data_IF_103684067490
#
_entry.id   IF_103684067490
#
_cell.length_a   1.000
_cell.length_b   1.000
_cell.length_c   1.000
_cell.angle_alpha   90.00
_cell.angle_beta   90.00
_cell.angle_gamma   90.00
#
_symmetry.space_group_name_H-M   'P 1'
#
loop_
_entity.id
_entity.type
_entity.pdbx_description
1 polymer ?
#
# COMPACT_ATOMS: atom_id res chain seq x y z
N UNK A 1 -32.18 31.94 33.85
CA UNK A 1 -31.72 30.72 33.15
C UNK A 1 -30.52 30.25 33.39
N UNK A 2 -31.04 28.96 33.90
CA UNK A 2 -29.81 27.76 34.20
C UNK A 2 -29.55 27.37 33.02
N UNK A 3 -27.97 27.37 32.61
CA UNK A 3 -27.61 26.57 31.65
C UNK A 3 -27.66 25.04 32.05
N UNK A 4 -28.15 24.52 31.24
CA UNK A 4 -27.94 23.03 30.89
C UNK A 4 -26.33 23.13 30.95
N UNK A 5 -25.87 22.01 31.31
CA UNK A 5 -24.16 21.24 30.62
C UNK A 5 -25.15 20.36 29.86
N UNK A 6 -24.84 21.26 28.37
CA UNK A 6 -25.07 20.00 27.11
C UNK A 6 -23.48 19.31 27.55
N UNK A 7 -23.15 17.81 28.17
CA UNK A 7 -22.53 17.23 28.18
C UNK A 7 -22.50 16.50 27.06
N UNK A 8 -22.57 17.10 25.71
CA UNK A 8 -22.48 16.07 24.07
C UNK A 8 -21.00 15.92 24.36
N UNK A 9 -21.29 14.46 24.96
CA UNK A 9 -19.90 13.99 24.32
C UNK A 9 -19.54 13.14 23.03
N UNK A 10 -18.75 13.90 22.34
CA UNK A 10 -18.76 13.66 21.05
C UNK A 10 -18.80 12.17 20.37
N UNK A 11 -19.51 11.78 19.39
CA UNK A 11 -19.91 10.63 19.48
C UNK A 11 -18.46 10.08 18.98
N UNK A 12 -18.41 8.85 19.47
CA UNK A 12 -16.87 8.09 19.24
C UNK A 12 -16.70 7.57 18.00
N UNK A 13 -17.48 7.83 16.84
CA UNK A 13 -17.26 8.04 15.50
C UNK A 13 -16.42 9.20 14.98
N UNK A 14 -16.62 9.82 15.88
CA UNK A 14 -15.77 11.08 15.79
C UNK A 14 -13.72 11.01 15.80
N UNK A 15 -13.78 10.83 16.75
CA UNK A 15 -12.25 10.36 17.96
C UNK A 15 -11.57 9.52 16.85
N UNK A 16 -12.70 8.29 16.75
CA UNK A 16 -12.24 6.91 15.75
C UNK A 16 -11.81 7.17 14.74
N UNK A 17 -12.12 8.30 14.06
CA UNK A 17 -12.18 8.73 12.67
C UNK A 17 -11.04 9.78 12.08
N UNK A 18 -10.80 10.65 13.56
CA UNK A 18 -9.61 11.48 13.70
C UNK A 18 -8.24 10.58 13.85
N UNK A 19 -8.55 9.78 14.71
CA UNK A 19 -7.30 8.89 15.07
C UNK A 19 -6.75 7.89 13.96
N UNK A 20 -7.80 7.72 13.23
CA UNK A 20 -7.56 6.50 11.86
C UNK A 20 -7.01 7.46 11.09
N UNK A 21 -7.48 8.90 11.01
CA UNK A 21 -6.89 9.81 9.46
C UNK A 21 -5.59 10.04 9.82
N UNK A 22 -5.16 10.12 11.69
CA UNK A 22 -3.93 10.38 11.93
C UNK A 22 -3.17 9.35 11.72
N UNK A 23 -3.61 8.25 12.04
CA UNK A 23 -2.53 7.19 11.77
C UNK A 23 -2.33 6.94 9.86
N UNK A 24 -3.07 6.74 9.25
CA UNK A 24 -2.81 6.89 7.57
C UNK A 24 -1.81 7.80 7.25
N UNK A 25 -2.13 9.15 7.92
CA UNK A 25 -1.44 10.16 7.33
C UNK A 25 0.37 10.16 7.75
N UNK A 26 0.11 9.36 9.13
CA UNK A 26 1.20 8.84 9.20
C UNK A 26 2.30 7.83 8.32
N UNK A 27 1.44 6.77 8.68
CA UNK A 27 2.22 5.80 7.27
C UNK A 27 2.44 6.15 5.95
N UNK A 28 1.42 7.34 5.33
CA UNK A 28 1.48 7.64 4.40
C UNK A 28 2.88 9.28 4.37
N UNK A 29 3.52 9.46 5.63
CA UNK A 29 4.44 10.10 5.07
C UNK A 29 5.82 9.59 5.98
N UNK A 30 5.77 8.13 6.38
CA UNK A 30 6.41 7.88 6.84
C UNK A 30 7.00 6.12 5.94
N UNK A 31 7.93 6.07 4.92
CA UNK A 31 7.54 4.76 3.59
C UNK A 31 8.17 3.72 4.62
N UNK A 32 9.31 4.09 5.80
CA UNK A 32 9.84 2.87 6.65
C UNK A 32 9.17 2.04 7.49
N UNK A 33 7.72 3.19 8.10
CA UNK A 33 6.77 2.86 9.04
C UNK A 33 5.64 2.00 7.62
N UNK A 34 5.76 2.49 6.70
CA UNK A 34 4.65 1.93 6.32
C UNK A 34 5.21 0.35 6.09
N UNK A 35 6.59 0.29 5.33
CA UNK A 35 7.08 -0.54 4.96
C UNK A 35 6.97 -2.21 5.92
N UNK A 36 6.87 -1.61 7.47
CA UNK A 36 6.97 -2.92 8.68
C UNK A 36 5.58 -2.97 8.55
N UNK A 37 4.80 -2.02 8.76
CA UNK A 37 3.45 -2.21 8.45
C UNK A 37 2.57 -3.25 7.42
N UNK A 38 2.62 -2.94 6.40
CA UNK A 38 2.37 -3.75 5.14
C UNK A 38 2.93 -5.11 4.81
N UNK A 39 4.08 -5.31 5.68
CA UNK A 39 4.89 -6.55 5.60
C UNK A 39 3.57 -7.35 6.87
N UNK A 40 3.55 -6.40 7.82
CA UNK A 40 3.05 -7.23 8.89
C UNK A 40 1.54 -7.53 8.59
N UNK A 41 0.75 -6.58 7.64
CA UNK A 41 -0.37 -7.09 7.69
C UNK A 41 -0.62 -7.67 6.52
N UNK A 42 0.39 -7.87 5.57
CA UNK A 42 0.28 -9.22 4.58
C UNK A 42 0.63 -10.37 5.94
N UNK A 43 1.80 -10.69 6.19
CA UNK A 43 2.03 -12.06 5.89
C UNK A 43 2.18 -12.10 7.70
N UNK A 44 1.54 -11.40 8.59
CA UNK A 44 0.52 -11.55 9.90
C UNK A 44 -0.16 -12.70 9.97
N UNK A 45 -0.13 -13.57 11.22
CA UNK A 45 0.78 -13.10 12.55
C UNK A 45 2.64 -13.76 12.42
N UNK A 46 3.38 -12.46 12.67
CA UNK A 46 4.72 -12.77 12.32
C UNK A 46 5.37 -12.30 13.89
N UNK A 47 6.76 -12.68 13.89
CA UNK A 47 7.74 -12.27 14.81
C UNK A 47 8.76 -11.00 14.30
N UNK A 48 9.16 -10.03 15.43
CA UNK A 48 10.23 -8.94 15.18
C UNK A 48 11.00 -9.67 14.33
N UNK A 49 12.22 -10.83 14.81
CA UNK A 49 12.71 -11.29 13.77
C UNK A 49 12.62 -11.66 12.49
N UNK A 50 11.32 -12.38 12.79
CA UNK A 50 10.93 -12.81 10.99
C UNK A 50 10.94 -10.80 10.15
N UNK A 51 10.50 -10.16 10.75
CA UNK A 51 10.03 -8.89 9.94
C UNK A 51 11.65 -8.39 9.86
N UNK A 52 12.52 -8.58 10.92
CA UNK A 52 13.77 -7.86 10.30
C UNK A 52 14.52 -8.64 9.65
N UNK A 53 14.48 -9.86 9.02
CA UNK A 53 14.84 -11.01 7.85
C UNK A 53 14.59 -10.76 6.95
N UNK A 54 13.40 -10.41 6.26
CA UNK A 54 12.51 -10.20 5.54
C UNK A 54 12.51 -8.93 4.90
N UNK A 55 12.56 -7.56 5.42
CA UNK A 55 13.01 -6.38 5.34
C UNK A 55 14.17 -5.69 4.95
N UNK A 56 15.32 -6.68 5.85
CA UNK A 56 16.73 -6.33 6.19
C UNK A 56 16.81 -4.85 6.45
N UNK A 57 16.39 -4.81 6.96
CA UNK A 57 16.27 -3.09 8.70
C UNK A 57 16.77 -3.75 9.92
N UNK A 58 17.88 -2.64 10.45
CA UNK A 58 18.33 -3.04 11.87
C UNK A 58 17.00 -3.65 13.02
N UNK A 59 17.49 -4.19 14.18
CA UNK A 59 16.96 -4.60 15.09
C UNK A 59 15.84 -3.54 16.04
N UNK A 60 16.75 -2.83 15.87
CA UNK A 60 16.16 -1.42 16.68
C UNK A 60 15.49 -0.90 16.10
N UNK A 61 15.36 -0.42 14.86
CA UNK A 61 14.36 -0.03 13.50
C UNK A 61 13.05 -1.08 14.15
N UNK A 62 13.16 -1.99 13.80
CA UNK A 62 12.19 -3.29 13.94
C UNK A 62 11.40 -3.01 14.92
N UNK A 63 12.33 -2.96 16.61
CA UNK A 63 11.05 -2.75 17.49
C UNK A 63 10.89 -1.32 17.85
N UNK A 64 10.92 0.11 17.28
CA UNK A 64 10.63 0.91 17.40
C UNK A 64 9.49 1.20 16.57
N UNK A 65 9.67 0.27 15.09
CA UNK A 65 8.41 0.90 14.11
C UNK A 65 7.22 -0.30 14.61
N UNK A 66 7.56 -1.53 15.29
CA UNK A 66 6.26 -1.99 16.01
C UNK A 66 5.88 -1.54 17.34
N UNK A 67 6.25 -1.11 17.83
CA UNK A 67 6.50 0.24 19.07
C UNK A 67 5.43 1.21 18.68
N UNK A 68 5.73 1.68 17.60
CA UNK A 68 5.55 2.98 17.31
C UNK A 68 3.48 2.53 16.34
N UNK A 69 3.86 1.54 15.80
CA UNK A 69 2.35 0.87 15.24
C UNK A 69 1.95 0.54 16.13
N UNK A 70 2.13 -0.60 17.19
CA UNK A 70 1.12 -0.93 18.57
C UNK A 70 0.19 0.70 19.23
N UNK A 71 1.54 1.79 19.14
CA UNK A 71 1.00 2.60 19.91
C UNK A 71 -0.19 3.49 18.76
N UNK A 72 0.12 3.41 17.87
CA UNK A 72 -1.24 3.93 16.68
C UNK A 72 -2.32 3.01 16.72
N UNK A 73 -2.37 1.84 17.46
CA UNK A 73 -3.12 0.74 17.86
C UNK A 73 -3.81 -0.18 16.29
N UNK A 74 -2.90 0.01 15.50
CA UNK A 74 -2.97 -0.90 14.51
C UNK A 74 -2.24 -2.35 14.24
N UNK A 75 -1.31 -2.49 15.08
CA UNK A 75 -0.61 -3.47 15.65
C UNK A 75 -1.06 -3.98 16.95
N UNK A 76 -1.41 -6.06 17.07
CA UNK A 76 -1.76 -6.30 18.27
C UNK A 76 -0.32 -7.08 17.83
N UNK A 77 0.02 -7.39 19.50
CA UNK A 77 0.92 -7.86 20.30
C UNK A 77 0.49 -9.21 20.92
N UNK A 78 0.77 -10.52 21.10
CA UNK A 78 -0.31 -11.70 21.12
C UNK A 78 1.12 -12.65 21.49
N UNK A 79 0.91 -13.92 22.53
CA UNK A 79 1.72 -15.24 22.90
C UNK A 79 3.18 -14.92 23.26
N UNK A 80 3.34 -15.90 24.27
CA UNK A 80 4.94 -16.27 24.84
C UNK A 80 5.82 -15.57 23.56
N UNK A 81 7.41 -15.84 23.60
CA UNK A 81 8.31 -15.56 22.94
C UNK A 81 8.35 -16.81 22.41
N UNK A 82 8.72 -16.31 21.13
CA UNK A 82 8.97 -14.94 20.63
C UNK A 82 7.42 -14.50 20.59
N UNK A 83 7.32 -12.96 20.63
CA UNK A 83 6.01 -12.36 20.56
C UNK A 83 5.43 -12.48 19.14
N UNK A 84 4.44 -12.91 19.00
CA UNK A 84 3.61 -12.19 17.09
C UNK A 84 3.18 -10.91 17.51
N UNK A 85 3.22 -10.66 16.31
CA UNK A 85 2.99 -9.16 15.97
C UNK A 85 2.00 -9.07 14.51
N UNK A 86 0.76 -8.73 14.78
CA UNK A 86 -0.60 -9.19 13.63
C UNK A 86 -0.84 -7.55 13.62
N UNK A 87 -1.19 -6.91 12.07
CA UNK A 87 -1.50 -5.56 11.80
C UNK A 87 -2.81 -5.87 11.76
N UNK A 88 -3.96 -4.97 11.78
CA UNK A 88 -5.38 -4.77 11.02
C UNK A 88 -5.43 -4.28 9.91
N UNK A 89 -5.83 -4.12 8.76
CA UNK A 89 -5.76 -3.66 7.67
C UNK A 89 -6.82 -2.67 7.34
N UNK A 90 -5.77 -1.26 7.23
CA UNK A 90 -6.89 0.21 7.59
C UNK A 90 -7.01 0.59 6.29
N UNK A 91 -8.26 1.02 6.48
CA UNK A 91 -9.00 1.28 5.43
C UNK A 91 -9.74 2.80 5.40
N UNK A 92 -9.54 4.39 4.58
CA UNK A 92 -10.24 5.01 4.81
C UNK A 92 -10.79 4.75 3.10
N UNK A 93 -12.28 5.46 2.92
CA UNK A 93 -12.76 6.08 2.06
C UNK A 93 -13.83 6.98 2.41
N UNK A 94 -13.47 8.40 1.27
CA UNK A 94 -14.19 9.22 1.75
C UNK A 94 -14.21 10.06 0.60
N UNK A 95 -14.99 11.24 0.57
CA UNK A 95 -14.76 11.81 -0.90
C UNK A 95 -13.37 12.18 -1.74
N UNK A 96 -13.18 11.51 -2.06
CA UNK A 96 -11.64 11.58 -3.78
C UNK A 96 -10.33 10.93 -2.92
N UNK A 97 -10.66 10.22 -1.60
CA UNK A 97 -9.94 9.63 -0.85
C UNK A 97 -9.90 8.35 -0.61
N UNK A 98 -9.35 7.56 -1.06
CA UNK A 98 -8.42 5.75 -0.80
C UNK A 98 -7.58 5.75 -0.16
N UNK A 99 -7.47 4.79 0.98
CA UNK A 99 -6.13 4.75 1.17
C UNK A 99 -6.57 3.12 2.05
N UNK A 100 -5.31 2.26 1.26
CA UNK A 100 -5.70 0.75 1.50
C UNK A 100 -4.05 0.65 2.04
N UNK A 101 -3.94 -0.93 2.63
CA UNK A 101 -2.81 -1.56 2.41
C UNK A 101 -1.92 -1.70 1.03
N UNK A 102 -2.65 -1.27 -0.28
CA UNK A 102 -1.90 -1.70 -1.40
C UNK A 102 -1.52 -0.12 -1.90
N UNK A 103 -2.28 0.85 -1.11
CA UNK A 103 -1.65 2.41 -0.85
C UNK A 103 -0.72 2.58 -0.41
N UNK A 104 -0.78 2.15 0.80
CA UNK A 104 0.43 1.94 1.60
C UNK A 104 1.71 1.32 1.38
N UNK A 105 1.43 0.22 0.58
CA UNK A 105 2.69 -0.92 -0.11
C UNK A 105 3.60 0.13 -1.33
N UNK A 106 2.52 1.09 -2.11
CA UNK A 106 3.12 2.17 -3.10
C UNK A 106 3.92 2.85 -2.02
N UNK A 107 3.37 3.47 -1.19
CA UNK A 107 4.20 4.55 -0.19
C UNK A 107 5.56 3.69 0.19
N UNK A 108 5.53 3.04 0.99
CA UNK A 108 6.52 1.52 1.12
C UNK A 108 7.52 1.63 0.20
N UNK A 109 7.33 1.27 -1.05
CA UNK A 109 8.17 0.56 -1.88
C UNK A 109 9.33 2.33 -2.46
N UNK A 110 9.61 3.46 -1.54
CA UNK A 110 9.91 4.31 -1.29
C UNK A 110 11.71 3.80 -0.82
N UNK A 111 11.48 3.09 -0.18
CA UNK A 111 12.60 2.20 0.36
C UNK A 111 13.50 1.41 -0.40
N UNK A 112 12.99 0.66 -1.05
CA UNK A 112 13.71 -0.29 -2.12
C UNK A 112 13.75 0.21 -3.47
N UNK A 113 12.59 0.96 -3.92
CA UNK A 113 12.83 1.59 -5.38
C UNK A 113 12.97 2.60 -5.77
N UNK A 114 13.87 3.64 -6.17
CA UNK A 114 14.30 4.33 -6.67
C UNK A 114 13.65 5.21 -7.44
N UNK A 115 12.98 4.77 -8.41
CA UNK A 115 12.09 5.36 -9.25
C UNK A 115 10.77 5.99 -8.64
N UNK A 116 10.54 4.97 -7.44
CA UNK A 116 8.87 5.37 -6.72
C UNK A 116 9.56 6.32 -5.92
N UNK A 117 10.68 6.37 -5.46
CA UNK A 117 11.58 8.00 -4.27
C UNK A 117 10.90 8.87 -5.34
N UNK A 118 11.95 8.57 -6.56
CA UNK A 118 12.38 10.12 -6.84
C UNK A 118 10.95 10.33 -7.23
N UNK A 119 10.04 9.66 -8.13
CA UNK A 119 8.18 10.20 -8.39
C UNK A 119 7.70 10.44 -6.93
N UNK A 120 7.44 10.04 -5.91
CA UNK A 120 6.79 10.95 -4.87
C UNK A 120 7.77 12.20 -4.47
N UNK A 121 9.37 12.34 -4.28
CA UNK A 121 10.03 13.46 -4.11
C UNK A 121 9.43 14.61 -5.30
N UNK A 122 8.72 14.03 -6.62
CA UNK A 122 8.76 15.05 -7.03
C UNK A 122 7.43 15.27 -7.67
N UNK A 123 6.48 14.93 -7.33
CA UNK A 123 4.97 14.59 -8.01
C UNK A 123 3.78 14.62 -5.84
N UNK A 124 4.59 14.20 -4.82
CA UNK A 124 3.87 13.80 -3.43
C UNK A 124 3.05 12.50 -3.79
N UNK A 125 2.87 12.08 -2.69
CA UNK A 125 2.12 10.52 -2.29
C UNK A 125 0.61 10.71 -3.18
N UNK A 126 -0.26 12.31 -2.91
CA UNK A 126 -1.41 11.85 -3.99
C UNK A 126 -1.34 11.92 -5.27
N UNK A 127 -0.24 11.74 -6.22
CA UNK A 127 0.24 11.34 -7.07
C UNK A 127 0.61 10.35 -7.26
N UNK A 128 1.14 9.29 -6.37
CA UNK A 128 1.80 8.37 -6.07
C UNK A 128 0.22 7.41 -6.22
N UNK A 129 -0.50 7.76 -5.43
CA UNK A 129 -1.91 7.12 -5.34
C UNK A 129 -3.08 7.25 -6.63
N UNK A 130 -2.14 8.03 -7.50
CA UNK A 130 -3.50 7.95 -8.90
C UNK A 130 -2.27 7.32 -9.94
N UNK A 131 -1.40 7.31 -9.59
CA UNK A 131 -0.43 6.20 -10.62
C UNK A 131 -1.07 4.82 -10.29
N UNK A 132 -0.74 4.57 -9.02
CA UNK A 132 -1.73 3.13 -8.92
C UNK A 132 -2.72 2.69 -9.44
N UNK A 133 -3.78 3.38 -9.61
CA UNK A 133 -4.80 3.16 -10.43
C UNK A 133 -4.57 3.29 -11.72
N UNK A 134 -3.67 4.37 -12.37
CA UNK A 134 -3.37 3.68 -13.37
C UNK A 134 -2.85 2.99 -14.13
N UNK A 135 -1.74 2.16 -13.18
CA UNK A 135 -1.07 1.11 -13.27
C UNK A 135 -1.68 -0.70 -12.59
N UNK A 136 -3.22 -0.21 -12.51
CA UNK A 136 -4.18 -1.41 -11.94
C UNK A 136 -4.73 -1.09 -13.44
N UNK A 137 -5.43 -0.17 -14.37
CA UNK A 137 -5.70 0.20 -15.22
C UNK A 137 -4.64 -0.50 -16.73
N UNK A 138 -3.40 -0.26 -16.73
CA UNK A 138 -2.09 -0.76 -17.11
C UNK A 138 -2.44 -2.32 -17.44
N UNK A 139 -2.65 -2.77 -16.01
CA UNK A 139 -2.10 -4.51 -16.21
C UNK A 139 -3.28 -5.35 -16.45
N UNK A 140 -4.32 -4.74 -15.76
CA UNK A 140 -5.84 -4.49 -16.77
C UNK A 140 -5.70 -4.95 -18.23
N UNK A 141 -5.12 -4.51 -18.75
CA UNK A 141 -5.10 -4.42 -20.09
C UNK A 141 -5.79 -3.30 -20.74
N UNK A 142 -6.38 -2.47 -20.14
CA UNK A 142 -7.60 -1.77 -20.25
C UNK A 142 -6.42 -0.29 -20.99
N UNK A 143 -5.45 -0.22 -20.84
CA UNK A 143 -4.42 1.00 -20.96
C UNK A 143 -3.00 0.87 -21.52
N UNK A 144 -2.33 1.30 -22.59
CA UNK A 144 -0.62 1.27 -22.26
C UNK A 144 -0.47 1.77 -21.31
N UNK A 145 1.21 1.51 -20.91
CA UNK A 145 1.86 2.64 -19.91
C UNK A 145 1.86 4.12 -20.09
N UNK A 146 1.95 3.77 -21.89
CA UNK A 146 2.05 5.51 -22.43
C UNK A 146 0.83 6.03 -22.07
N UNK A 147 -0.19 5.58 -22.02
CA UNK A 147 -1.64 6.35 -22.04
C UNK A 147 -1.81 7.16 -20.60
N UNK A 148 -1.12 6.62 -19.62
CA UNK A 148 -1.10 7.03 -18.16
C UNK A 148 -0.68 8.56 -17.98
N UNK A 149 0.36 8.63 -18.97
CA UNK A 149 0.97 9.88 -18.48
C UNK A 149 -0.32 11.28 -18.69
N UNK A 150 -1.20 11.19 -19.75
CA UNK A 150 -2.11 12.16 -19.68
C UNK A 150 -2.88 12.40 -18.40
N UNK A 151 -3.71 11.64 -17.87
CA UNK A 151 -4.36 11.62 -16.95
C UNK A 151 -3.51 11.81 -15.58
N UNK A 152 -2.22 11.49 -15.57
CA UNK A 152 -1.32 12.12 -14.43
C UNK A 152 -0.76 13.32 -14.76
N UNK A 153 -0.67 13.72 -16.02
CA UNK A 153 -0.35 15.25 -16.30
C UNK A 153 0.81 15.14 -15.89
N UNK A 154 2.05 14.03 -16.69
CA UNK A 154 3.26 14.18 -16.55
C UNK A 154 4.31 13.31 -17.41
N UNK A 155 5.30 13.48 -17.80
CA UNK A 155 6.28 13.40 -19.10
C UNK A 155 5.79 11.69 -19.33
N UNK A 156 5.90 10.98 -20.45
CA UNK A 156 5.35 9.81 -20.91
C UNK A 156 6.44 9.33 -20.36
N UNK A 157 8.05 9.32 -20.10
CA UNK A 157 8.87 8.84 -20.03
C UNK A 157 8.98 8.40 -17.93
N UNK A 158 8.07 9.41 -17.92
CA UNK A 158 7.97 9.04 -16.11
C UNK A 158 6.99 8.21 -15.93
N UNK A 159 5.50 8.79 -16.56
CA UNK A 159 4.69 7.97 -16.57
C UNK A 159 5.02 6.01 -16.94
N UNK A 160 5.67 5.83 -17.77
CA UNK A 160 6.28 4.82 -17.85
C UNK A 160 6.73 3.85 -16.83
N UNK A 161 7.80 4.70 -16.27
CA UNK A 161 8.96 4.76 -15.09
C UNK A 161 7.91 3.68 -14.00
N UNK A 162 7.03 5.02 -13.45
CA UNK A 162 5.95 4.28 -12.15
C UNK A 162 5.26 3.27 -12.29
N UNK A 163 4.76 3.32 -13.50
CA UNK A 163 3.63 2.12 -13.39
C UNK A 163 4.11 1.14 -13.70
N UNK A 164 5.24 0.90 -13.98
CA UNK A 164 6.13 -0.47 -14.27
C UNK A 164 6.79 -0.44 -13.40
N UNK A 165 7.14 0.00 -11.98
CA UNK A 165 7.83 -0.21 -10.61
C UNK A 165 6.65 -0.44 -9.90
N UNK A 166 5.25 0.50 -10.19
CA UNK A 166 4.15 -0.56 -9.00
C UNK A 166 3.53 -1.74 -9.36
N UNK A 167 3.86 -2.18 -10.40
CA UNK A 167 3.63 -4.18 -10.27
C UNK A 167 4.27 -4.37 -8.78
N UNK A 168 4.87 -4.61 -7.81
CA UNK A 168 5.09 -4.93 -6.59
C UNK A 168 3.62 -4.44 -5.73
N UNK A 169 3.20 -3.64 -5.40
CA UNK A 169 2.39 -3.23 -4.77
C UNK A 169 1.26 -3.62 -5.16
N UNK A 170 0.80 -3.87 -6.52
CA UNK A 170 -0.24 -4.58 -7.39
C UNK A 170 -0.27 -6.12 -6.59
N UNK A 171 0.73 -6.65 -7.26
CA UNK A 171 0.77 -8.13 -7.12
C UNK A 171 0.48 -8.57 -5.48
N UNK A 172 1.28 -7.87 -5.07
CA UNK A 172 1.16 -8.44 -3.75
C UNK A 172 -0.36 -7.90 -3.06
N UNK A 173 -0.45 -6.78 -3.09
CA UNK A 173 -2.42 -6.34 -3.07
C UNK A 173 -3.18 -6.91 -3.58
N UNK A 174 -3.66 -7.23 -4.59
CA UNK A 174 -4.39 -8.30 -5.09
C UNK A 174 -4.31 -9.84 -4.32
N UNK A 175 -3.56 -10.27 -3.57
CA UNK A 175 -3.13 -11.33 -3.05
C UNK A 175 -3.77 -11.12 -1.67
N UNK A 176 -3.45 -10.36 -0.77
CA UNK A 176 -3.54 -10.47 0.57
C UNK A 176 -4.01 -8.75 0.54
N UNK A 177 -4.25 -7.94 -0.02
CA UNK A 177 -5.50 -6.75 0.84
C UNK A 177 -6.68 -6.72 0.58
N UNK A 178 -7.95 -6.69 1.72
CA UNK A 178 -9.07 -7.18 1.73
C UNK A 178 -9.92 -6.15 1.14
N UNK A 179 -9.26 -5.06 0.77
CA UNK A 179 -9.93 -3.61 0.00
C UNK A 179 -9.02 -3.43 -1.28
N UNK A 180 -8.60 -4.31 -1.93
CA UNK A 180 -8.02 -4.32 -3.13
C UNK A 180 -8.97 -3.46 -4.25
N UNK A 181 -10.41 -4.69 -4.27
CA UNK A 181 -11.28 -4.03 -5.09
C UNK A 181 -12.22 -2.23 -4.81
N UNK A 182 -11.77 -1.72 -3.66
CA UNK A 182 -11.82 -0.24 -3.39
C UNK A 182 -11.03 0.37 -3.84
N UNK A 183 -10.12 0.28 -4.47
CA UNK A 183 -9.21 1.08 -5.18
C UNK A 183 -9.65 0.58 -6.67
N UNK A 184 -9.54 -0.69 -7.07
CA UNK A 184 -9.98 -1.29 -8.70
C UNK A 184 -11.46 -1.91 -8.63
N UNK A 185 -12.03 -0.86 -8.67
CA UNK A 185 -14.09 -1.69 -8.80
C UNK A 185 -13.98 -1.69 -10.50
N UNK A 186 -14.65 -3.15 -10.58
CA UNK A 186 -14.91 -3.68 -11.79
C UNK A 186 -13.10 -4.30 -12.61
N UNK A 187 -12.51 -3.91 -12.21
CA UNK A 187 -11.46 -4.40 -12.85
C UNK A 187 -10.28 -5.45 -12.07
N UNK A 188 -10.16 -5.26 -10.71
CA UNK A 188 -9.99 -6.30 -9.82
C UNK A 188 -9.17 -7.62 -10.60
N UNK A 189 -10.39 -8.18 -10.81
CA UNK A 189 -10.36 -9.61 -11.39
C UNK A 189 -9.57 -9.89 -12.89
N UNK A 190 -9.56 -8.61 -13.54
CA UNK A 190 -8.67 -8.20 -15.05
C UNK A 190 -7.37 -8.15 -14.48
N UNK A 191 -7.34 -7.71 -13.18
CA UNK A 191 -5.27 -7.45 -13.38
C UNK A 191 -4.80 -8.47 -12.97
N UNK A 192 -4.19 -8.63 -14.31
CA UNK A 192 -3.14 -9.96 -14.61
C UNK A 192 -1.50 -9.39 -14.42
N UNK A 193 -0.55 -10.40 -13.75
CA UNK A 193 0.72 -10.05 -14.19
C UNK A 193 1.34 -11.48 -15.03
N UNK A 194 1.18 -11.22 -16.53
CA UNK A 194 1.79 -12.02 -17.28
C UNK A 194 3.23 -12.59 -16.67
N UNK A 195 2.81 -13.89 -16.20
CA UNK A 195 4.16 -14.30 -15.76
C UNK A 195 5.22 -14.73 -17.03
N UNK A 196 6.23 -13.97 -16.94
CA UNK A 196 7.25 -13.82 -17.99
C UNK A 196 6.87 -15.28 -18.69
N UNK A 197 6.94 -14.41 -20.11
CA UNK A 197 6.49 -15.47 -21.58
C UNK A 197 7.67 -16.37 -21.65
N UNK A 198 6.95 -17.65 -21.11
CA UNK A 198 8.14 -18.76 -21.29
C UNK A 198 8.31 -18.68 -22.64
N UNK A 199 9.43 -17.74 -22.45
CA UNK A 199 10.52 -18.13 -23.58
C UNK A 199 10.88 -18.95 -24.43
N UNK A 200 11.01 -20.44 -23.17
CA UNK A 200 11.44 -21.36 -23.55
C UNK A 200 10.85 -22.60 -23.92
N UNK A 201 9.41 -22.55 -24.23
CA UNK A 201 8.22 -23.39 -25.19
C UNK A 201 8.96 -22.76 -26.72
N UNK A 202 9.46 -24.07 -27.13
CA UNK A 202 10.04 -23.75 -29.15
C UNK A 202 8.55 -23.92 -29.47
N UNK A 203 8.31 -22.58 -30.42
CA UNK A 203 7.30 -22.85 -31.17
C UNK A 203 7.45 -24.38 -32.48
N UNK A 204 6.32 -25.25 -32.76
CA UNK A 204 6.10 -26.01 -33.30
C UNK A 204 6.55 -25.58 -34.97
N UNK A 205 7.65 -25.48 -35.42
CA UNK A 205 7.98 -25.19 -36.54
C UNK A 205 6.76 -26.46 -37.62
N UNK A 206 5.67 -25.28 -38.42
CA UNK A 206 5.10 -25.46 -39.14
C UNK A 206 5.32 -25.69 -40.32
N UNK A 207 6.32 -26.18 -41.61
CA UNK A 207 7.02 -25.76 -42.57
C UNK A 207 6.44 -27.25 -43.44
N UNK A 208 5.54 -27.65 -43.73
CA UNK A 208 5.40 -28.26 -45.49
C UNK A 208 6.25 -30.01 -45.75
#
# INVERSE_FOLDING_TARGET
>A
MTPHPVTETPPHDLETGINQLATVGRLLDHPELARVYVYTCYYGPVTRPEIKAALDIPKTTVYDHVETLEALGIVTLAGDRPVEVTADPVRITTDGIVVTPTILHAVALQEVDEEISYFVERHGVGKLAAAVRQAGLHYAGQITQRMAADPLGIPTGEAISVILALKPALAVGQEYDPYFDVIFPEISDDIGFESELDVTTPRPNTES
#
